data_IF_122995700167
#
_entry.id   IF_122995700167
#
_cell.length_a   1.000
_cell.length_b   1.000
_cell.length_c   1.000
_cell.angle_alpha   90.00
_cell.angle_beta   90.00
_cell.angle_gamma   90.00
#
_symmetry.space_group_name_H-M   'P 1'
#
loop_
_entity.id
_entity.type
_entity.pdbx_description
1 polymer ?
#
# COMPACT_ATOMS: atom_id res chain seq x y z
N UNK A 1 -60.23 9.89 -14.57
CA UNK A 1 -59.48 9.49 -13.62
C UNK A 1 -57.95 8.94 -13.27
N UNK A 2 -57.23 10.11 -12.46
CA UNK A 2 -55.78 9.76 -12.56
C UNK A 2 -56.19 9.16 -10.99
N UNK A 3 -55.24 7.84 -11.25
CA UNK A 3 -55.01 7.30 -9.48
C UNK A 3 -53.65 7.72 -9.10
N UNK A 4 -54.00 7.88 -7.97
CA UNK A 4 -52.79 8.58 -6.97
C UNK A 4 -51.75 7.60 -6.69
N UNK A 5 -50.82 7.80 -6.31
CA UNK A 5 -49.99 6.71 -5.71
C UNK A 5 -49.26 7.33 -4.34
N UNK A 6 -48.98 6.61 -3.12
CA UNK A 6 -48.79 7.63 -1.97
C UNK A 6 -47.06 7.59 -1.98
N UNK A 7 -46.54 8.95 -1.54
CA UNK A 7 -45.20 8.83 -0.72
C UNK A 7 -45.12 8.17 0.56
N UNK A 8 -43.85 7.19 0.08
CA UNK A 8 -43.12 7.09 1.24
C UNK A 8 -41.82 7.20 0.96
N UNK A 9 -40.92 8.60 1.80
CA UNK A 9 -39.52 9.09 1.97
C UNK A 9 -38.94 8.83 3.48
N UNK A 10 -39.26 8.24 3.75
CA UNK A 10 -38.30 7.76 5.54
C UNK A 10 -36.84 8.47 5.32
N UNK A 11 -37.09 9.85 5.18
CA UNK A 11 -35.39 10.39 5.49
C UNK A 11 -34.92 10.73 6.41
N UNK A 12 -34.45 9.25 7.02
CA UNK A 12 -33.46 8.97 8.12
C UNK A 12 -32.51 10.07 8.06
N UNK A 13 -32.60 11.33 8.97
CA UNK A 13 -31.29 12.00 9.37
C UNK A 13 -30.52 11.36 9.70
N UNK A 14 -29.00 11.04 8.97
CA UNK A 14 -27.90 10.59 9.78
C UNK A 14 -27.30 11.53 10.18
N UNK A 15 -26.97 11.91 11.60
CA UNK A 15 -26.02 13.08 12.09
C UNK A 15 -24.50 13.26 11.23
N UNK A 16 -24.34 14.33 11.02
CA UNK A 16 -22.99 14.71 10.17
C UNK A 16 -21.90 14.47 11.20
N UNK A 17 -21.75 13.42 12.10
CA UNK A 17 -20.86 12.97 12.94
C UNK A 17 -19.88 12.18 11.92
N UNK A 18 -18.76 13.09 11.67
CA UNK A 18 -16.97 12.62 11.59
C UNK A 18 -16.59 11.55 10.47
N UNK A 19 -16.70 12.10 9.48
CA UNK A 19 -16.17 11.93 8.46
C UNK A 19 -14.38 12.02 8.46
N UNK A 20 -13.47 13.30 9.07
CA UNK A 20 -12.96 13.26 9.80
C UNK A 20 -11.98 12.03 10.38
N UNK A 21 -12.95 11.55 11.34
CA UNK A 21 -12.05 10.37 12.00
C UNK A 21 -12.39 8.57 11.07
N UNK A 22 -12.97 8.59 10.16
CA UNK A 22 -13.09 7.26 9.13
C UNK A 22 -11.57 7.23 8.71
N UNK A 23 -11.07 8.33 8.07
CA UNK A 23 -10.41 8.73 6.83
C UNK A 23 -8.79 7.93 7.79
N UNK A 24 -8.60 8.51 8.93
CA UNK A 24 -7.46 8.16 10.25
C UNK A 24 -7.75 7.03 10.49
N UNK A 25 -9.01 6.09 10.71
CA UNK A 25 -9.27 5.40 11.62
C UNK A 25 -8.62 3.82 10.01
N UNK A 26 -9.07 4.05 9.11
CA UNK A 26 -9.03 3.47 7.82
C UNK A 26 -7.58 2.96 7.50
N UNK A 27 -6.76 4.03 7.56
CA UNK A 27 -5.58 4.19 7.11
C UNK A 27 -4.21 3.63 8.30
N UNK A 28 -4.74 3.67 9.52
CA UNK A 28 -4.12 2.61 10.42
C UNK A 28 -4.08 1.44 10.19
N UNK A 29 -2.79 1.03 9.28
CA UNK A 29 -2.22 -0.24 9.95
C UNK A 29 -1.97 -0.47 10.69
N UNK A 30 -2.10 -1.39 11.52
CA UNK A 30 -1.34 -2.30 13.07
C UNK A 30 -0.05 -1.81 13.07
N UNK A 31 0.15 -0.57 13.83
CA UNK A 31 1.58 -0.33 13.54
C UNK A 31 2.26 -1.34 14.68
N UNK A 32 2.40 -2.37 14.41
CA UNK A 32 3.08 -3.69 15.62
C UNK A 32 4.11 -3.25 16.02
N UNK A 33 5.06 -2.03 15.64
CA UNK A 33 6.54 -1.62 15.75
C UNK A 33 7.65 -2.55 15.08
N UNK A 34 6.63 -2.65 13.86
CA UNK A 34 8.12 -3.44 12.62
C UNK A 34 8.62 -2.08 11.78
N UNK A 35 8.03 -1.32 11.83
CA UNK A 35 8.28 0.20 11.43
C UNK A 35 9.05 1.34 11.91
N UNK A 36 10.60 1.39 11.61
CA UNK A 36 11.24 2.51 12.12
C UNK A 36 10.90 3.77 11.90
N UNK A 37 11.93 4.33 12.75
CA UNK A 37 12.03 6.10 12.49
C UNK A 37 12.83 6.43 11.45
N UNK A 38 12.05 7.52 10.23
CA UNK A 38 12.98 8.35 9.95
C UNK A 38 13.99 9.36 10.48
N UNK A 39 14.01 9.79 11.47
CA UNK A 39 14.50 10.51 12.34
C UNK A 39 16.47 10.28 12.29
N UNK A 40 16.89 11.13 12.05
CA UNK A 40 18.42 11.25 11.56
C UNK A 40 18.64 10.67 9.86
N UNK A 41 17.27 9.43 9.30
CA UNK A 41 17.96 9.35 8.23
C UNK A 41 17.17 9.67 7.13
N UNK A 42 16.25 10.48 7.20
CA UNK A 42 15.59 11.39 5.84
C UNK A 42 14.80 12.51 6.39
N UNK A 43 14.25 13.52 5.39
CA UNK A 43 13.48 14.37 5.53
C UNK A 43 12.49 13.42 4.88
N UNK A 44 11.05 13.85 5.90
CA UNK A 44 10.10 13.51 4.38
C UNK A 44 9.67 15.53 4.01
N UNK A 45 9.28 15.14 2.89
CA UNK A 45 8.60 15.61 2.03
C UNK A 45 7.08 15.64 1.86
N UNK A 46 6.72 17.04 1.70
CA UNK A 46 5.05 16.88 1.23
C UNK A 46 4.77 17.62 0.23
N UNK A 47 3.80 16.90 -0.70
CA UNK A 47 2.90 17.74 -1.63
C UNK A 47 1.76 17.95 -0.94
N UNK A 48 1.31 18.88 -1.31
CA UNK A 48 -0.12 19.37 -0.85
C UNK A 48 -1.01 19.81 -1.53
N UNK A 49 -2.45 20.07 -1.90
CA UNK A 49 -2.88 21.01 -2.79
C UNK A 49 -4.37 20.74 -2.31
N UNK A 50 -4.94 21.83 -2.21
CA UNK A 50 -6.00 21.79 -1.82
C UNK A 50 -6.88 22.54 -2.74
N UNK A 51 -8.80 22.69 -2.86
CA UNK A 51 -9.71 23.63 -3.82
C UNK A 51 -10.75 23.25 -3.10
N UNK A 52 -11.93 23.93 -3.71
CA UNK A 52 -13.06 23.94 -3.23
C UNK A 52 -13.73 22.49 -2.30
N UNK A 53 -13.40 21.62 -3.36
CA UNK A 53 -14.11 20.58 -2.89
C UNK A 53 -13.11 18.79 -3.46
N UNK A 54 -11.62 19.04 -3.03
CA UNK A 54 -11.46 18.33 -2.61
C UNK A 54 -9.94 18.20 -1.78
N UNK A 55 -9.02 17.47 -1.29
CA UNK A 55 -7.78 17.86 -0.57
C UNK A 55 -6.97 16.72 -0.45
N UNK A 56 -5.73 16.85 -1.15
CA UNK A 56 -4.67 16.09 -1.72
C UNK A 56 -3.66 16.29 -0.52
N UNK A 57 -2.77 15.26 0.00
CA UNK A 57 -1.80 15.34 0.79
C UNK A 57 -0.44 13.76 0.51
N UNK A 58 0.28 13.66 -0.10
CA UNK A 58 1.42 13.16 0.05
C UNK A 58 2.65 13.08 0.25
N UNK A 59 3.20 12.10 1.65
CA UNK A 59 4.64 12.15 1.83
C UNK A 59 5.23 11.19 1.54
N UNK A 60 6.47 11.72 1.07
CA UNK A 60 7.85 10.86 0.79
C UNK A 60 9.07 11.04 1.84
N UNK A 61 10.09 10.25 1.80
CA UNK A 61 11.24 10.65 2.33
C UNK A 61 12.38 11.13 1.64
N UNK A 62 13.41 11.63 1.83
CA UNK A 62 14.68 12.41 0.82
C UNK A 62 15.70 12.06 1.93
N UNK A 63 16.21 10.67 1.63
CA UNK A 63 16.88 10.56 2.13
C UNK A 63 18.51 11.42 2.53
N UNK A 64 19.12 11.32 3.16
CA UNK A 64 19.91 12.13 3.89
C UNK A 64 21.59 12.07 3.17
N UNK A 65 22.45 10.82 3.09
CA UNK A 65 23.27 10.28 2.91
C UNK A 65 23.66 10.40 1.18
N UNK A 66 24.81 10.75 1.24
CA UNK A 66 24.98 10.46 -0.54
C UNK A 66 25.53 9.63 -0.99
N UNK A 67 24.81 8.11 -0.94
CA UNK A 67 25.43 7.11 -1.38
C UNK A 67 24.92 6.95 -2.93
N UNK A 68 25.25 5.95 -3.87
CA UNK A 68 24.42 5.44 -5.02
C UNK A 68 23.16 4.85 -4.94
N UNK A 69 22.82 4.06 -3.64
CA UNK A 69 21.82 3.60 -3.41
C UNK A 69 20.99 4.88 -3.16
N UNK A 70 21.52 5.37 -2.07
CA UNK A 70 20.44 6.32 -1.78
C UNK A 70 19.63 7.91 -2.42
N UNK A 71 20.37 7.94 -3.66
CA UNK A 71 20.58 9.11 -4.86
C UNK A 71 19.83 8.05 -5.49
N UNK A 72 20.05 6.96 -5.89
CA UNK A 72 18.51 6.02 -6.93
C UNK A 72 17.54 6.50 -5.97
N UNK A 73 17.11 5.82 -4.74
CA UNK A 73 15.95 5.84 -3.78
C UNK A 73 15.00 6.95 -3.86
N UNK A 74 15.90 8.04 -3.51
CA UNK A 74 15.38 9.54 -3.92
C UNK A 74 14.62 9.63 -5.16
N UNK A 75 15.44 9.25 -6.08
CA UNK A 75 15.23 10.05 -7.30
C UNK A 75 13.87 9.17 -7.68
N UNK A 76 13.58 7.80 -7.52
CA UNK A 76 12.77 6.83 -7.89
C UNK A 76 11.42 7.30 -7.00
N UNK A 77 11.53 7.22 -5.58
CA UNK A 77 10.44 7.98 -4.83
C UNK A 77 9.88 9.06 -5.20
N UNK A 78 10.82 9.99 -5.10
CA UNK A 78 9.69 11.35 -5.87
C UNK A 78 9.86 11.38 -6.35
N UNK A 79 9.76 10.55 -7.66
CA UNK A 79 9.74 10.60 -9.13
C UNK A 79 7.74 10.31 -9.10
N UNK A 80 8.37 8.80 -8.53
CA UNK A 80 6.77 7.94 -8.82
C UNK A 80 5.43 8.38 -7.65
N UNK A 81 6.37 9.74 -6.44
CA UNK A 81 4.82 9.87 -5.63
C UNK A 81 4.62 11.19 -6.53
N UNK A 82 5.52 11.72 -7.10
CA UNK A 82 4.68 13.40 -7.67
C UNK A 82 4.24 12.69 -8.66
N UNK A 83 4.27 11.70 -9.36
CA UNK A 83 3.35 11.36 -10.79
C UNK A 83 2.50 10.79 -9.87
N UNK A 84 2.04 9.71 -8.90
CA UNK A 84 0.92 9.45 -7.76
C UNK A 84 0.15 10.81 -7.88
N UNK A 85 0.75 11.58 -7.21
CA UNK A 85 -0.24 12.73 -6.98
C UNK A 85 -0.87 13.54 -8.04
N UNK A 86 0.03 14.02 -8.89
CA UNK A 86 -0.34 14.46 -9.64
C UNK A 86 -1.33 13.63 -10.60
N UNK A 87 -1.34 12.56 -10.81
CA UNK A 87 -1.91 11.66 -11.76
C UNK A 87 -3.70 12.14 -11.24
N UNK A 88 -3.50 11.75 -9.97
CA UNK A 88 -4.88 12.23 -8.93
C UNK A 88 -5.56 13.34 -8.96
N UNK A 89 -4.48 14.25 -8.98
CA UNK A 89 -4.97 15.83 -8.99
C UNK A 89 -5.75 15.98 -10.49
N UNK A 90 -5.36 15.67 -11.87
CA UNK A 90 -5.76 15.42 -13.16
C UNK A 90 -6.84 15.14 -13.15
N UNK A 91 -7.00 13.61 -12.46
CA UNK A 91 -8.55 13.01 -13.01
C UNK A 91 -9.40 13.29 -11.70
N UNK A 92 -8.88 13.57 -10.74
CA UNK A 92 -10.28 14.44 -9.52
C UNK A 92 -10.71 15.78 -10.10
N UNK A 93 -10.37 16.70 -11.15
CA UNK A 93 -10.43 17.91 -11.34
C UNK A 93 -11.57 17.64 -12.68
N UNK A 94 -10.19 16.84 -13.30
CA UNK A 94 -11.65 16.31 -14.57
C UNK A 94 -13.05 15.94 -13.97
N UNK A 95 -13.24 15.14 -12.99
CA UNK A 95 -14.59 14.23 -12.57
C UNK A 95 -15.19 15.33 -11.69
N UNK A 96 -14.64 16.47 -11.15
CA UNK A 96 -15.21 17.33 -10.39
C UNK A 96 -15.81 18.31 -11.38
N UNK A 97 -15.38 18.80 -12.48
CA UNK A 97 -15.98 19.25 -13.86
C UNK A 97 -17.25 18.92 -14.10
N UNK A 98 -17.23 17.49 -14.10
CA UNK A 98 -18.30 16.71 -14.76
C UNK A 98 -19.19 16.51 -13.55
N UNK A 99 -18.72 16.51 -12.53
CA UNK A 99 -19.97 16.32 -11.10
C UNK A 99 -19.23 17.53 -9.90
N UNK A 100 -19.50 18.93 -10.20
CA UNK A 100 -19.35 19.99 -9.78
C UNK A 100 -19.80 19.93 -7.89
N UNK A 101 -20.69 19.40 -7.83
CA UNK A 101 -21.62 19.34 -6.05
C UNK A 101 -21.10 17.90 -5.13
N UNK A 102 -19.93 17.10 -5.34
CA UNK A 102 -19.80 16.17 -4.71
C UNK A 102 -20.72 15.80 -3.39
N UNK A 103 -20.91 14.82 -3.10
CA UNK A 103 -21.50 14.22 -1.44
C UNK A 103 -20.68 14.96 -0.40
N UNK A 104 -19.18 14.57 -0.66
CA UNK A 104 -18.43 14.98 0.16
C UNK A 104 -17.05 15.02 -0.51
N UNK A 105 -15.96 15.92 0.12
CA UNK A 105 -14.98 16.76 -1.09
C UNK A 105 -13.94 14.74 -1.19
N UNK A 106 -12.97 15.11 -2.17
CA UNK A 106 -12.35 14.26 -2.54
C UNK A 106 -11.21 14.35 -1.90
N UNK A 107 -10.95 13.15 -1.58
CA UNK A 107 -9.47 13.20 -0.87
C UNK A 107 -8.49 12.25 -1.14
N UNK A 108 -7.13 12.25 -1.04
CA UNK A 108 -6.29 11.70 -0.48
C UNK A 108 -5.11 11.86 0.32
N UNK A 109 -4.39 10.80 0.47
CA UNK A 109 -3.36 10.63 1.61
C UNK A 109 -2.26 9.84 1.36
N UNK A 110 -1.57 9.84 1.27
CA UNK A 110 -0.59 8.95 0.90
C UNK A 110 0.60 8.86 2.44
N UNK A 111 1.30 7.85 3.00
CA UNK A 111 2.52 8.52 4.20
C UNK A 111 3.29 7.51 4.48
N UNK A 112 4.45 7.68 4.24
CA UNK A 112 5.50 6.66 4.15
C UNK A 112 6.29 5.66 5.49
N UNK A 113 6.10 4.28 5.77
CA UNK A 113 6.74 4.34 6.18
C UNK A 113 7.99 3.53 6.15
N UNK A 114 8.90 2.94 7.00
CA UNK A 114 10.45 2.60 6.86
C UNK A 114 10.66 1.57 7.17
N UNK A 115 10.16 0.22 6.50
CA UNK A 115 10.46 -1.16 7.11
C UNK A 115 11.44 -1.64 7.35
N UNK A 116 12.67 -1.48 6.99
CA UNK A 116 14.02 -1.59 6.69
C UNK A 116 14.87 -0.99 6.38
N UNK A 117 16.29 -0.57 7.04
CA UNK A 117 17.08 0.37 6.55
C UNK A 117 18.39 0.15 6.74
N UNK A 118 19.26 -0.64 5.80
CA UNK A 118 20.56 -1.10 6.39
C UNK A 118 21.28 0.05 4.80
N UNK A 119 21.22 0.76 4.75
CA UNK A 119 22.21 1.93 4.12
C UNK A 119 23.85 1.41 4.35
N UNK A 120 24.38 1.62 3.45
CA UNK A 120 24.47 1.95 1.60
C UNK A 120 23.79 0.36 1.17
N UNK A 121 23.48 -0.38 1.64
CA UNK A 121 22.90 -1.71 0.90
C UNK A 121 21.25 -2.12 0.26
N UNK A 122 20.88 -1.29 1.28
CA UNK A 122 19.45 -2.02 1.03
C UNK A 122 18.53 -0.83 2.09
N UNK A 123 17.36 -0.52 1.56
CA UNK A 123 15.73 0.52 1.84
C UNK A 123 15.04 -0.48 1.27
N UNK A 124 14.02 -0.35 2.53
CA UNK A 124 12.46 -1.43 2.52
C UNK A 124 11.76 0.12 3.12
N UNK A 125 10.43 0.62 2.16
CA UNK A 125 9.80 1.75 2.36
C UNK A 125 8.01 0.92 2.28
N UNK A 126 7.57 1.13 2.78
CA UNK A 126 5.93 0.92 2.68
C UNK A 126 5.38 2.06 2.45
N UNK A 127 4.10 2.25 1.75
CA UNK A 127 3.42 3.41 1.66
C UNK A 127 2.12 3.16 1.76
N UNK A 128 1.26 3.88 3.00
CA UNK A 128 -0.01 3.59 3.47
C UNK A 128 -0.76 4.87 2.49
N UNK A 129 -1.85 4.43 1.65
CA UNK A 129 -2.28 5.47 0.86
C UNK A 129 -4.18 5.59 1.24
N UNK A 130 -4.72 6.40 1.23
CA UNK A 130 -5.96 6.80 1.34
C UNK A 130 -6.96 7.80 -0.06
N UNK A 131 -7.88 7.25 -0.32
CA UNK A 131 -8.83 8.17 -1.71
C UNK A 131 -10.07 8.01 -1.52
N UNK A 132 -10.48 9.08 -1.84
CA UNK A 132 -11.71 9.10 -1.56
C UNK A 132 -12.33 10.11 -2.90
N UNK A 133 -13.04 9.32 -4.15
CA UNK A 133 -13.61 10.19 -5.28
C UNK A 133 -14.99 10.20 -5.87
N UNK A 134 -15.89 10.18 -4.74
CA UNK A 134 -17.24 10.62 -4.69
C UNK A 134 -18.07 8.80 -4.83
N UNK A 135 -17.84 8.16 -4.25
CA UNK A 135 -18.51 6.86 -3.42
C UNK A 135 -19.02 6.69 -2.59
N UNK A 136 -18.91 5.02 -2.32
CA UNK A 136 -19.70 4.90 -0.77
C UNK A 136 -18.97 5.33 0.06
N UNK A 137 -17.62 4.80 -0.57
CA UNK A 137 -16.73 4.97 0.67
C UNK A 137 -15.04 4.71 0.12
N UNK A 138 -14.53 5.44 0.51
CA UNK A 138 -12.79 5.69 0.75
C UNK A 138 -11.88 4.13 -0.35
N UNK A 139 -11.14 4.13 -0.48
CA UNK A 139 -9.98 3.37 -0.24
C UNK A 139 -8.83 3.43 -0.38
N UNK A 140 -8.04 2.25 0.79
CA UNK A 140 -7.05 1.86 1.35
C UNK A 140 -6.13 1.30 0.27
N UNK A 141 -5.04 1.81 0.03
CA UNK A 141 -3.91 1.37 -0.71
C UNK A 141 -2.47 0.88 0.07
N UNK A 142 -1.91 0.10 0.14
CA UNK A 142 -0.54 -0.17 0.52
C UNK A 142 0.19 -0.96 -0.38
N UNK A 143 1.55 0.03 -0.73
CA UNK A 143 2.59 -0.08 -1.49
C UNK A 143 3.78 -0.59 -0.99
N UNK A 144 4.35 -1.53 -1.62
CA UNK A 144 5.82 -1.75 -1.09
C UNK A 144 7.27 -1.30 -2.34
N UNK A 145 8.27 -0.86 -1.27
CA UNK A 145 9.09 -0.18 -2.42
C UNK A 145 10.27 -0.63 -1.98
N UNK A 146 11.06 -1.86 -2.74
CA UNK A 146 12.55 -2.45 -1.86
C UNK A 146 13.29 -2.06 -3.02
N UNK A 147 14.60 -1.58 -2.72
CA UNK A 147 15.68 -1.24 -3.44
C UNK A 147 16.97 -2.04 -2.70
N UNK A 148 18.13 -1.80 -3.53
CA UNK A 148 19.20 -2.33 -3.28
C UNK A 148 20.08 -2.55 -4.14
N UNK A 149 21.47 -2.55 -3.50
CA UNK A 149 22.93 -2.71 -4.28
C UNK A 149 22.73 -4.63 -4.90
N UNK A 150 22.72 -4.54 -5.98
CA UNK A 150 22.42 -5.86 -6.90
C UNK A 150 23.68 -5.57 -7.88
N UNK A 151 25.08 -6.63 -7.96
CA UNK A 151 25.81 -6.65 -8.92
C UNK A 151 26.36 -5.56 -9.05
N UNK A 152 26.77 -4.85 -8.00
CA UNK A 152 27.17 -3.00 -8.20
C UNK A 152 26.49 -1.83 -8.36
N UNK A 153 25.06 -2.06 -8.52
CA UNK A 153 24.37 -1.13 -9.03
C UNK A 153 22.88 -0.81 -8.49
N UNK A 154 21.93 0.31 -7.73
CA UNK A 154 21.09 0.30 -7.30
C UNK A 154 20.03 -0.23 -8.34
N UNK A 155 18.96 -1.26 -7.51
CA UNK A 155 18.24 -1.62 -7.78
C UNK A 155 16.91 -1.54 -7.25
N UNK A 156 15.47 -1.75 -8.16
CA UNK A 156 14.09 -1.45 -7.38
C UNK A 156 14.04 -2.91 -7.03
N UNK A 157 14.12 -4.07 -6.36
CA UNK A 157 13.75 -5.01 -6.47
C UNK A 157 12.45 -6.12 -6.74
N UNK A 158 12.69 -6.52 -7.00
CA UNK A 158 11.15 -7.67 -7.47
C UNK A 158 11.43 -9.05 -6.39
N UNK A 159 10.73 -9.58 -5.96
CA UNK A 159 10.60 -11.23 -5.42
C UNK A 159 11.92 -11.86 -5.92
N UNK A 160 11.92 -12.00 -7.46
CA UNK A 160 13.32 -13.09 -7.99
C UNK A 160 14.57 -12.32 -7.61
N UNK A 161 14.71 -11.41 -7.62
CA UNK A 161 16.11 -11.00 -7.24
C UNK A 161 16.66 -11.16 -5.86
N UNK A 162 15.84 -11.79 -4.66
CA UNK A 162 15.96 -12.51 -3.57
C UNK A 162 15.91 -13.98 -3.68
N UNK A 163 16.44 -14.54 -4.67
CA UNK A 163 15.97 -15.61 -5.01
C UNK A 163 17.73 -16.10 -6.27
N UNK A 164 18.08 -17.67 -5.74
CA UNK A 164 18.97 -18.25 -6.66
C UNK A 164 18.48 -18.39 -8.05
N UNK A 165 19.20 -17.71 -9.21
CA UNK A 165 18.62 -18.17 -10.61
C UNK A 165 17.79 -19.44 -11.03
N UNK A 166 17.02 -20.00 -10.95
CA UNK A 166 16.76 -20.91 -11.66
C UNK A 166 15.65 -21.74 -10.33
N UNK A 167 15.88 -21.10 -9.22
CA UNK A 167 14.94 -21.49 -8.25
C UNK A 167 12.91 -21.56 -8.44
N UNK A 168 12.38 -22.32 -7.86
CA UNK A 168 10.86 -22.09 -8.44
C UNK A 168 10.27 -21.48 -6.99
N UNK A 169 10.70 -19.79 -6.87
CA UNK A 169 10.39 -19.40 -6.14
C UNK A 169 8.97 -19.08 -5.72
N UNK A 170 8.68 -19.11 -6.93
CA UNK A 170 6.54 -18.47 -7.05
C UNK A 170 5.93 -19.54 -6.46
N UNK A 171 6.18 -20.86 -6.76
CA UNK A 171 5.22 -22.06 -6.16
C UNK A 171 5.76 -22.19 -4.59
N UNK A 172 6.97 -22.04 -4.58
CA UNK A 172 7.26 -22.17 -2.89
C UNK A 172 7.00 -20.93 -1.83
N UNK A 173 6.64 -20.01 -2.49
CA UNK A 173 6.56 -18.78 -1.68
C UNK A 173 4.86 -18.80 -1.77
N UNK A 174 3.91 -19.01 -2.73
CA UNK A 174 2.64 -19.09 -3.16
C UNK A 174 1.90 -20.33 -1.65
N UNK A 175 2.70 -21.34 -1.76
CA UNK A 175 2.56 -22.40 -1.04
C UNK A 175 2.59 -22.08 0.26
N UNK A 176 3.43 -21.14 1.06
CA UNK A 176 3.46 -20.72 2.05
C UNK A 176 3.06 -19.42 2.87
N UNK A 177 2.45 -18.40 1.58
CA UNK A 177 2.08 -17.14 2.03
C UNK A 177 0.22 -18.20 1.54
N UNK A 178 0.04 -18.88 1.20
CA UNK A 178 -1.14 -19.68 1.13
C UNK A 178 -1.66 -20.35 2.86
N UNK A 179 -0.38 -21.01 2.88
CA UNK A 179 -0.59 -21.56 4.15
C UNK A 179 -0.65 -20.78 5.66
N UNK A 180 -0.22 -19.85 5.51
CA UNK A 180 -0.96 -18.61 6.32
C UNK A 180 -2.30 -17.98 6.43
N UNK A 181 -2.85 -17.86 4.64
CA UNK A 181 -3.97 -17.15 4.69
C UNK A 181 -4.74 -17.49 5.14
N UNK A 182 -5.14 -19.81 4.89
CA UNK A 182 -5.69 -20.45 5.30
C UNK A 182 -6.23 -20.30 6.89
N UNK A 183 -5.38 -19.73 7.44
CA UNK A 183 -5.69 -19.58 8.52
C UNK A 183 -6.37 -18.23 9.40
N UNK A 184 -5.89 -17.40 8.33
CA UNK A 184 -6.92 -15.95 8.53
C UNK A 184 -8.43 -16.14 8.09
N UNK A 185 -8.86 -15.85 9.32
CA UNK A 185 -9.97 -15.91 8.48
C UNK A 185 -11.34 -14.41 7.78
N UNK A 186 -9.93 -13.63 7.81
CA UNK A 186 -10.53 -12.28 6.74
C UNK A 186 -10.09 -12.84 5.34
N UNK A 187 -9.27 -14.05 5.27
CA UNK A 187 -9.33 -14.07 4.09
C UNK A 187 -10.22 -15.29 3.30
N UNK A 188 -11.36 -14.87 3.37
CA UNK A 188 -12.51 -15.52 2.82
C UNK A 188 -12.56 -16.10 1.56
N UNK A 189 -11.76 -15.72 0.36
CA UNK A 189 -11.97 -15.60 -0.81
C UNK A 189 -10.35 -16.60 -1.39
N UNK A 190 -9.33 -17.30 -0.15
CA UNK A 190 -8.82 -18.12 0.28
C UNK A 190 -9.66 -19.44 0.18
N UNK A 191 -10.32 -19.41 1.75
CA UNK A 191 -10.71 -20.35 2.05
C UNK A 191 -12.09 -21.25 1.06
N UNK A 192 -12.91 -20.34 0.37
CA UNK A 192 -13.82 -20.70 -0.64
C UNK A 192 -12.95 -21.24 -1.75
N UNK A 193 -11.98 -20.94 -2.26
CA UNK A 193 -11.00 -21.25 -3.68
C UNK A 193 -11.57 -20.23 -4.86
N UNK A 194 -12.18 -19.03 -4.40
CA UNK A 194 -11.91 -17.99 -5.58
C UNK A 194 -10.61 -17.79 -6.12
N UNK A 195 -9.92 -17.55 -5.00
CA UNK A 195 -8.52 -17.16 -5.35
C UNK A 195 -7.43 -18.75 -5.19
N UNK A 196 -6.90 -18.75 -6.03
CA UNK A 196 -6.11 -20.01 -6.58
C UNK A 196 -4.46 -19.87 -6.58
N UNK A 197 -4.20 -18.24 -7.21
CA UNK A 197 -3.11 -17.81 -6.97
C UNK A 197 -2.60 -16.66 -6.67
N UNK A 198 -1.44 -16.64 -6.73
CA UNK A 198 -1.18 -14.68 -6.53
C UNK A 198 -0.48 -14.38 -8.14
N UNK A 199 -1.00 -13.40 -8.24
CA UNK A 199 -0.93 -12.12 -9.00
C UNK A 199 0.66 -12.04 -9.43
N UNK A 200 1.22 -11.32 -10.36
CA UNK A 200 2.77 -11.04 -10.04
C UNK A 200 2.56 -9.44 -9.19
N UNK A 201 1.51 -8.69 -9.22
CA UNK A 201 1.39 -8.01 -8.69
C UNK A 201 1.85 -7.98 -6.93
N UNK A 202 1.06 -9.03 -6.87
CA UNK A 202 0.92 -9.59 -5.70
C UNK A 202 2.41 -9.95 -4.84
N UNK A 203 2.87 -11.01 -5.74
CA UNK A 203 3.89 -11.74 -5.11
C UNK A 203 5.40 -10.42 -5.21
N UNK A 204 5.03 -9.22 -5.35
CA UNK A 204 5.94 -8.31 -5.66
C UNK A 204 5.92 -7.35 -4.71
N UNK A 205 4.59 -7.27 -3.93
CA UNK A 205 3.54 -6.77 -3.02
C UNK A 205 4.60 -6.93 -1.65
N UNK A 206 5.71 -6.74 -1.62
CA UNK A 206 6.47 -7.40 -0.06
C UNK A 206 7.13 -6.45 0.60
N UNK A 207 7.29 -6.33 1.98
CA UNK A 207 8.42 -5.54 2.33
C UNK A 207 9.36 -6.39 2.90
N UNK A 208 10.68 -5.75 3.07
CA UNK A 208 11.44 -6.54 3.82
C UNK A 208 12.22 -5.89 4.95
N UNK A 209 11.90 -6.97 5.86
CA UNK A 209 12.56 -6.97 7.20
C UNK A 209 13.33 -7.47 7.73
N UNK A 210 14.08 -7.27 8.99
CA UNK A 210 15.30 -7.91 9.32
C UNK A 210 15.42 -9.34 9.51
N UNK A 211 14.39 -10.29 9.90
CA UNK A 211 14.09 -11.33 9.83
C UNK A 211 12.61 -12.35 9.11
N UNK A 212 12.49 -11.16 7.89
CA UNK A 212 11.64 -12.15 7.06
C UNK A 212 10.92 -10.86 5.74
N UNK A 213 10.26 -11.37 4.88
CA UNK A 213 9.58 -10.50 4.15
C UNK A 213 8.19 -10.58 4.64
N UNK A 214 7.25 -9.55 4.53
CA UNK A 214 6.39 -9.24 4.84
C UNK A 214 5.20 -8.71 3.53
N UNK A 215 4.03 -9.71 3.04
CA UNK A 215 3.02 -9.50 2.03
C UNK A 215 2.36 -8.81 2.60
N UNK A 216 1.62 -7.86 1.80
CA UNK A 216 0.67 -7.03 1.93
C UNK A 216 -0.66 -7.18 0.78
N UNK A 217 -1.68 -7.32 1.20
CA UNK A 217 -2.46 -7.65 -0.06
C UNK A 217 -3.47 -6.89 0.61
N UNK A 218 -4.27 -6.10 -0.20
CA UNK A 218 -4.79 -4.90 -0.42
C UNK A 218 -6.53 -5.10 0.02
N UNK A 219 -7.46 -4.57 0.12
CA UNK A 219 -8.71 -4.63 0.41
C UNK A 219 -9.48 -5.35 -1.17
N UNK A 220 -10.23 -6.36 -1.07
CA UNK A 220 -11.07 -6.92 -2.46
C UNK A 220 -9.14 -7.64 -3.17
N UNK A 221 -8.42 -8.58 -2.30
CA UNK A 221 -7.39 -8.83 -3.05
C UNK A 221 -7.72 -10.76 -2.11
N UNK A 222 -8.03 -10.68 -0.87
CA UNK A 222 -8.11 -11.94 -0.41
C UNK A 222 -9.54 -12.10 0.37
N UNK A 223 -10.31 -10.88 0.03
CA UNK A 223 -11.68 -11.19 0.51
C UNK A 223 -12.46 -9.90 0.39
N UNK A 224 -13.47 -9.96 0.77
CA UNK A 224 -14.38 -8.34 1.06
C UNK A 224 -14.19 -7.17 1.52
N UNK A 225 -14.07 -6.23 1.16
CA UNK A 225 -13.89 -5.12 1.39
C UNK A 225 -14.02 -4.91 3.49
N UNK A 226 -15.18 -5.15 3.60
CA UNK A 226 -14.93 -5.80 4.98
C UNK A 226 -14.29 -6.19 6.21
N UNK A 227 -13.28 -7.43 5.52
CA UNK A 227 -12.36 -8.13 6.07
C UNK A 227 -11.10 -6.91 5.94
N UNK A 228 -11.25 -5.77 5.24
CA UNK A 228 -10.18 -5.14 5.16
C UNK A 228 -8.98 -5.93 4.66
N UNK A 229 -7.27 -4.80 4.64
CA UNK A 229 -6.29 -5.55 4.22
C UNK A 229 -5.55 -6.84 5.13
N UNK A 230 -4.80 -7.27 4.44
CA UNK A 230 -4.29 -8.54 5.03
C UNK A 230 -2.70 -8.87 4.86
N UNK A 231 -2.01 -8.88 6.50
CA UNK A 231 -0.36 -8.53 5.63
C UNK A 231 0.02 -10.14 6.24
N UNK A 232 1.19 -10.72 5.29
CA UNK A 232 1.45 -12.24 5.82
C UNK A 232 2.46 -12.32 5.86
N UNK A 233 3.61 -12.41 6.91
CA UNK A 233 4.91 -12.42 7.47
C UNK A 233 5.56 -14.03 7.20
N UNK A 234 6.46 -14.18 6.03
CA UNK A 234 7.26 -14.94 6.46
C UNK A 234 8.71 -15.20 6.68
N UNK A 235 9.17 -15.77 7.63
CA UNK A 235 10.25 -15.86 8.42
C UNK A 235 11.35 -16.07 7.06
N UNK A 236 12.58 -15.70 7.57
CA UNK A 236 14.33 -16.25 6.93
C UNK A 236 13.60 -17.70 6.42
N UNK A 237 13.44 -18.49 7.46
CA UNK A 237 13.29 -20.16 7.57
C UNK A 237 12.26 -20.28 6.88
N UNK A 238 10.76 -19.69 6.66
CA UNK A 238 10.04 -20.44 5.49
C UNK A 238 10.11 -20.12 3.71
N UNK A 239 10.97 -18.67 3.59
CA UNK A 239 11.55 -18.09 2.30
C UNK A 239 12.42 -19.37 1.85
N UNK A 240 12.63 -20.75 2.66
CA UNK A 240 13.24 -22.00 1.83
C UNK A 240 14.87 -21.78 1.09
N UNK A 241 15.44 -22.69 0.92
CA UNK A 241 16.80 -23.07 0.67
C UNK A 241 17.67 -22.24 -0.75
N UNK A 242 16.42 -21.69 -1.31
CA UNK A 242 16.88 -20.71 -2.71
C UNK A 242 16.92 -19.31 -2.33
N UNK A 243 16.53 -19.27 -1.23
CA UNK A 243 16.33 -17.48 -0.92
C UNK A 243 17.69 -17.01 -0.18
N UNK A 244 18.49 -15.76 -0.75
CA UNK A 244 19.82 -15.52 -0.50
C UNK A 244 20.06 -14.37 0.48
N UNK A 245 20.12 -15.02 1.63
CA UNK A 245 20.15 -14.41 2.81
C UNK A 245 21.15 -13.20 3.22
N UNK A 246 21.87 -13.32 2.54
CA UNK A 246 22.85 -12.37 2.22
C UNK A 246 22.68 -10.77 1.95
N UNK A 247 21.52 -10.90 0.86
CA UNK A 247 21.23 -9.54 0.56
C UNK A 247 20.46 -8.91 1.75
N UNK A 248 19.84 -9.07 3.10
CA UNK A 248 19.58 -8.81 3.96
C UNK A 248 20.60 -8.01 4.88
N UNK A 249 21.96 -8.64 4.72
CA UNK A 249 23.03 -8.36 5.59
C UNK A 249 23.65 -7.20 4.87
#
# INVERSE_FOLDING_TARGET
MNICRPTLQLLALLPLLALTTVSQAQTKAKDDGSNISFKGKATIRTLASKGKNYEAESKYPIFHANTRLLRFVNSQISTKQRKIFNDWLVESKKSLKEYPNPVGAYEFQSNPSLSYFKAPKLVSLRFDSYQYTGGAHGMGIMDTRNFAIVDGKPKQLVLGDLFVPGTDYRKWVQAQVFAKLRKDEAATWIQDGSVKKLENSQFNNFSIEPDGLRWLFNQYEMGPYANGPIEVKLSLKELGAGFRYGLLK
#
